data_IF_052775345801
#
_entry.id   IF_052775345801
#
_cell.length_a   1.000
_cell.length_b   1.000
_cell.length_c   1.000
_cell.angle_alpha   90.00
_cell.angle_beta   90.00
_cell.angle_gamma   90.00
#
_symmetry.space_group_name_H-M   'P 1'
#
loop_
_entity.id
_entity.type
_entity.pdbx_description
1 polymer ?
#
# COMPACT_ATOMS: atom_id res chain seq x y z
N UNK A 1 -3.43 -9.32 -3.47
CA UNK A 1 -3.06 -7.97 -2.14
C UNK A 1 -1.93 -8.15 -1.33
N UNK A 2 -1.44 -9.99 -0.53
CA UNK A 2 -0.68 -9.26 -0.01
C UNK A 2 -0.46 -9.12 1.54
N UNK A 3 -2.14 -8.76 1.73
CA UNK A 3 -2.50 -8.62 3.00
C UNK A 3 -2.38 -9.87 4.22
N UNK A 4 -2.49 -9.82 5.44
CA UNK A 4 -2.62 -10.87 6.55
C UNK A 4 -3.97 -11.46 5.76
N UNK A 5 -4.34 -12.50 6.36
CA UNK A 5 -5.54 -13.54 5.91
C UNK A 5 -6.71 -12.23 6.92
N UNK A 6 -8.13 -12.15 6.43
CA UNK A 6 -9.14 -11.89 7.30
C UNK A 6 -8.39 -10.19 7.39
N UNK A 7 -7.50 -9.38 6.92
CA UNK A 7 -7.71 -7.78 7.08
C UNK A 7 -8.53 -7.45 6.66
N UNK A 8 -9.35 -7.68 5.28
CA UNK A 8 -10.58 -6.92 5.00
C UNK A 8 -11.58 -7.92 5.03
N UNK A 9 -11.79 -9.60 5.08
CA UNK A 9 -12.56 -10.14 4.86
C UNK A 9 -12.96 -10.43 6.22
N UNK A 10 -12.19 -10.44 7.79
CA UNK A 10 -12.35 -10.82 8.79
C UNK A 10 -13.18 -9.46 9.87
N UNK A 11 -13.57 -8.52 8.85
CA UNK A 11 -14.06 -7.27 10.09
C UNK A 11 -15.72 -8.02 10.25
N UNK A 12 -15.97 -8.07 11.48
CA UNK A 12 -17.92 -8.16 11.94
C UNK A 12 -18.46 -6.87 11.32
N UNK A 13 -19.84 -7.33 10.32
CA UNK A 13 -20.76 -6.17 10.02
C UNK A 13 -19.95 -6.07 9.18
N UNK A 14 -18.84 -5.98 7.91
CA UNK A 14 -18.50 -5.56 6.35
C UNK A 14 -18.99 -6.40 5.68
N UNK A 15 -20.17 -5.86 4.89
CA UNK A 15 -21.06 -6.62 3.76
C UNK A 15 -20.12 -6.85 2.67
N UNK A 16 -20.26 -7.91 1.92
CA UNK A 16 -19.07 -8.58 0.80
C UNK A 16 -18.99 -6.76 -0.21
N UNK A 17 -19.96 -6.50 -0.42
CA UNK A 17 -20.25 -5.62 -1.22
C UNK A 17 -18.96 -4.34 -0.64
N UNK A 18 -19.25 -4.25 0.31
CA UNK A 18 -17.98 -3.22 0.92
C UNK A 18 -16.16 -3.67 0.75
N UNK A 19 -16.72 -5.03 1.32
CA UNK A 19 -15.01 -5.34 1.63
C UNK A 19 -14.81 -5.34 -0.26
N UNK A 20 -14.99 -5.60 -1.02
CA UNK A 20 -14.83 -5.78 -2.32
C UNK A 20 -14.23 -4.39 -2.96
N UNK A 21 -15.08 -3.38 -2.65
CA UNK A 21 -14.80 -2.10 -2.71
C UNK A 21 -13.53 -1.52 -2.21
N UNK A 22 -13.65 -2.18 -0.66
CA UNK A 22 -12.23 -1.70 0.02
C UNK A 22 -11.11 -1.95 -0.85
N UNK A 23 -10.92 -3.33 -1.21
CA UNK A 23 -9.60 -4.13 -1.67
C UNK A 23 -9.32 -3.53 -3.34
N UNK A 24 -10.90 -3.07 -4.02
CA UNK A 24 -10.40 -2.27 -5.16
C UNK A 24 -9.94 -1.43 -5.58
N UNK A 25 -9.94 -0.64 -4.07
CA UNK A 25 -9.72 0.95 -4.10
C UNK A 25 -8.08 0.75 -3.45
N UNK A 26 -8.02 -0.22 -2.71
CA UNK A 26 -6.96 0.01 -1.93
C UNK A 26 -6.13 -0.28 -2.57
N UNK A 27 -4.14 -0.14 -2.11
CA UNK A 27 -3.39 -0.86 -2.76
C UNK A 27 -2.69 -1.74 -2.46
N UNK A 28 -1.41 -2.02 -3.15
CA UNK A 28 -0.99 -3.17 -2.89
C UNK A 28 0.20 -3.13 -2.43
N UNK A 29 0.62 -3.52 -0.98
CA UNK A 29 1.47 -2.84 0.60
C UNK A 29 2.66 -3.35 -0.70
N UNK A 30 3.03 -4.06 -1.25
CA UNK A 30 4.69 -3.91 -1.35
C UNK A 30 4.88 -3.66 -2.42
N UNK A 31 4.01 -3.06 -3.50
CA UNK A 31 3.91 -1.97 -4.95
C UNK A 31 4.57 -0.34 -3.44
N UNK A 32 3.63 -0.70 -2.68
CA UNK A 32 3.55 0.81 -2.31
C UNK A 32 4.86 0.94 -1.48
N UNK A 33 5.22 0.17 -0.76
CA UNK A 33 6.88 -0.12 0.13
C UNK A 33 7.82 0.25 -0.90
N UNK A 34 7.66 -0.43 -2.04
CA UNK A 34 8.56 0.09 -2.77
C UNK A 34 8.93 1.41 -3.28
N UNK A 35 7.51 1.45 -3.83
CA UNK A 35 7.48 3.38 -4.06
C UNK A 35 8.02 4.26 -3.19
N UNK A 36 7.50 4.00 -1.91
CA UNK A 36 8.11 5.13 -0.87
C UNK A 36 9.49 4.71 -0.70
N UNK A 37 9.94 4.01 -1.03
CA UNK A 37 11.86 3.33 -0.57
C UNK A 37 12.47 4.42 -2.07
N UNK A 38 11.90 4.36 -3.23
CA UNK A 38 12.31 5.54 -3.99
C UNK A 38 12.10 6.93 -4.04
N UNK A 39 11.00 7.10 -3.83
CA UNK A 39 10.53 8.80 -3.33
C UNK A 39 11.12 9.03 -2.29
N UNK A 40 11.68 8.06 -1.42
CA UNK A 40 12.39 8.47 0.12
C UNK A 40 14.35 8.48 -0.43
N UNK A 41 14.08 7.92 -1.58
CA UNK A 41 16.05 8.17 -1.88
C UNK A 41 16.15 9.16 -2.65
N UNK A 42 14.97 9.52 -3.42
CA UNK A 42 14.98 10.69 -4.64
C UNK A 42 14.90 11.92 -3.15
N UNK A 43 14.83 12.53 -2.26
CA UNK A 43 14.47 13.52 -1.17
C UNK A 43 16.14 13.29 -0.15
N UNK A 44 16.66 12.29 -0.19
CA UNK A 44 17.37 12.32 0.40
C UNK A 44 18.88 13.10 -0.06
N UNK A 45 19.30 14.25 0.56
CA UNK A 45 20.10 14.90 -0.10
C UNK A 45 21.44 14.60 -0.48
N UNK A 46 22.10 13.49 -0.62
CA UNK A 46 22.85 13.01 -0.80
C UNK A 46 22.99 12.47 -2.08
N UNK A 47 21.65 12.24 -2.61
CA UNK A 47 21.66 12.03 -3.83
C UNK A 47 20.97 13.32 -4.89
N UNK A 48 20.83 14.68 -4.36
CA UNK A 48 20.34 16.16 -4.81
C UNK A 48 21.81 16.58 -5.06
N UNK A 49 22.86 16.09 -4.70
CA UNK A 49 24.22 16.94 -4.92
C UNK A 49 25.00 16.59 -6.12
N UNK A 50 24.71 15.65 -6.62
CA UNK A 50 25.57 15.05 -7.95
C UNK A 50 24.64 15.02 -9.08
N UNK A 51 23.42 16.12 -9.25
CA UNK A 51 22.91 16.45 -10.60
C UNK A 51 23.28 17.92 -10.53
#
# INVERSE_FOLDING_TARGET
MGLPAGHVTGVPGLSRAAQLKALGNGVVPQQAAAALRLLLDRINPRDNAAA
#
